data_IF_976543057107
#
_entry.id   IF_976543057107
#
_cell.length_a   1.000
_cell.length_b   1.000
_cell.length_c   1.000
_cell.angle_alpha   90.00
_cell.angle_beta   90.00
_cell.angle_gamma   90.00
#
_symmetry.space_group_name_H-M   'P 1'
#
loop_
_entity.id
_entity.type
_entity.pdbx_description
1 polymer ?
#
# COMPACT_ATOMS: atom_id res chain seq x y z
N UNK A 1 12.84 -60.34 21.73
CA UNK A 1 14.10 -59.58 22.23
C UNK A 1 14.17 -58.39 21.50
N UNK A 2 14.33 -57.43 22.57
CA UNK A 2 14.20 -55.69 22.03
C UNK A 2 15.80 -55.59 21.82
N UNK A 3 16.30 -55.27 20.47
CA UNK A 3 17.96 -54.56 20.64
C UNK A 3 17.80 -52.87 20.11
N UNK A 4 18.99 -52.69 21.37
CA UNK A 4 18.74 -51.40 21.10
C UNK A 4 20.26 -51.14 20.35
N UNK A 5 20.54 -50.52 19.26
CA UNK A 5 21.44 -49.91 18.80
C UNK A 5 21.87 -48.41 17.94
N UNK A 6 23.41 -47.71 18.05
CA UNK A 6 23.42 -46.67 17.63
C UNK A 6 24.33 -47.15 16.30
N UNK A 7 23.35 -46.36 15.07
CA UNK A 7 24.13 -46.42 13.75
C UNK A 7 24.85 -45.05 13.55
N UNK A 8 26.07 -45.67 13.86
CA UNK A 8 26.85 -44.24 13.72
C UNK A 8 26.96 -43.33 11.92
N UNK A 9 26.25 -44.38 10.88
CA UNK A 9 26.46 -43.19 10.17
C UNK A 9 24.83 -42.63 10.04
N UNK A 10 23.64 -42.64 10.69
CA UNK A 10 22.49 -41.94 10.91
C UNK A 10 22.57 -41.23 11.96
N UNK A 11 23.57 -41.50 12.87
CA UNK A 11 23.77 -40.71 14.05
C UNK A 11 22.75 -40.34 15.46
N UNK A 12 21.71 -41.78 15.02
CA UNK A 12 20.34 -42.11 15.84
C UNK A 12 20.62 -43.24 16.03
N UNK A 13 19.69 -43.83 17.31
CA UNK A 13 19.55 -44.70 17.97
C UNK A 13 18.23 -45.50 17.39
N UNK A 14 18.42 -46.93 17.24
CA UNK A 14 17.35 -47.51 16.77
C UNK A 14 16.70 -48.72 17.89
N UNK A 15 15.39 -49.28 18.02
CA UNK A 15 14.85 -49.89 18.90
C UNK A 15 14.55 -50.96 17.93
N UNK A 16 14.96 -52.45 17.95
CA UNK A 16 14.28 -53.35 17.37
C UNK A 16 13.44 -54.54 18.13
N UNK A 17 12.42 -54.41 17.47
CA UNK A 17 12.06 -55.40 18.44
C UNK A 17 11.04 -56.25 17.28
N UNK A 18 10.19 -57.12 17.66
CA UNK A 18 9.55 -58.64 17.18
C UNK A 18 8.66 -57.85 15.65
N UNK A 19 8.54 -56.23 15.72
CA UNK A 19 7.72 -55.91 14.73
C UNK A 19 8.92 -55.19 13.66
N UNK A 20 10.12 -54.74 14.01
CA UNK A 20 11.14 -54.20 13.00
C UNK A 20 11.57 -52.87 14.17
N UNK A 21 12.46 -52.82 12.76
CA UNK A 21 13.48 -51.45 13.61
C UNK A 21 12.30 -49.99 13.43
N UNK A 22 12.23 -49.28 14.85
CA UNK A 22 11.56 -48.05 14.95
C UNK A 22 12.43 -46.91 15.20
N UNK A 23 12.62 -45.85 15.03
CA UNK A 23 13.16 -45.16 14.81
C UNK A 23 12.54 -44.11 16.45
N UNK A 24 13.32 -43.75 17.13
CA UNK A 24 13.00 -43.29 18.34
C UNK A 24 13.54 -41.97 18.86
N UNK A 25 13.07 -40.88 17.85
CA UNK A 25 13.06 -39.38 18.64
C UNK A 25 12.57 -39.18 19.67
N UNK A 26 11.60 -40.10 20.71
CA UNK A 26 11.97 -39.61 22.29
C UNK A 26 12.71 -40.01 22.87
N UNK A 27 13.05 -40.84 22.86
CA UNK A 27 14.80 -41.63 23.49
C UNK A 27 15.52 -40.76 23.58
N UNK A 28 15.81 -39.77 22.23
CA UNK A 28 16.79 -38.81 22.50
C UNK A 28 16.63 -37.57 23.35
N UNK A 29 15.08 -37.34 23.22
CA UNK A 29 14.76 -36.24 24.90
C UNK A 29 14.83 -36.79 25.95
N UNK A 30 14.53 -38.02 25.90
CA UNK A 30 14.36 -38.88 27.21
C UNK A 30 15.98 -38.80 27.89
N UNK A 31 17.04 -38.95 27.20
CA UNK A 31 18.41 -39.46 27.23
C UNK A 31 18.77 -38.05 27.85
N UNK A 32 18.91 -36.69 26.81
CA UNK A 32 19.56 -35.40 26.90
C UNK A 32 18.85 -34.74 28.20
N UNK A 33 18.08 -35.09 29.12
CA UNK A 33 17.91 -34.92 30.19
C UNK A 33 18.42 -35.22 31.31
N UNK A 34 19.26 -35.68 30.82
CA UNK A 34 20.24 -36.40 32.06
C UNK A 34 18.98 -37.17 33.34
N UNK A 35 18.45 -37.50 33.29
CA UNK A 35 17.18 -38.10 34.28
C UNK A 35 17.02 -39.39 34.49
N UNK A 36 17.72 -39.72 32.58
CA UNK A 36 18.04 -41.22 32.67
C UNK A 36 18.35 -42.18 33.76
N UNK A 37 17.74 -42.60 34.46
CA UNK A 37 17.63 -43.71 35.25
C UNK A 37 17.44 -45.31 34.25
N UNK A 38 18.54 -45.48 33.66
CA UNK A 38 18.24 -46.76 32.55
C UNK A 38 17.04 -47.93 32.97
N UNK A 39 16.77 -47.40 34.75
CA UNK A 39 15.89 -48.07 35.59
C UNK A 39 14.25 -47.68 34.91
N UNK A 40 14.12 -46.47 34.64
CA UNK A 40 12.91 -45.88 33.88
C UNK A 40 12.41 -45.88 32.73
N UNK A 41 13.71 -46.11 31.91
CA UNK A 41 13.76 -46.56 30.38
C UNK A 41 13.80 -47.75 29.89
N UNK A 42 14.29 -49.10 31.00
CA UNK A 42 14.12 -50.26 31.07
C UNK A 42 12.48 -50.68 31.64
N UNK A 43 12.15 -49.86 32.63
CA UNK A 43 10.60 -49.66 33.08
C UNK A 43 9.58 -49.56 31.97
N UNK A 44 9.83 -48.63 31.29
CA UNK A 44 8.98 -48.07 29.93
C UNK A 44 8.91 -48.48 29.03
N UNK A 45 9.93 -49.21 28.55
CA UNK A 45 10.20 -50.31 27.55
C UNK A 45 9.56 -51.78 27.76
N UNK A 46 9.50 -52.07 29.38
CA UNK A 46 9.01 -53.32 29.93
C UNK A 46 7.64 -53.31 29.63
N UNK A 47 6.93 -51.68 29.93
CA UNK A 47 5.67 -51.78 30.19
C UNK A 47 4.84 -51.81 28.93
N UNK A 48 5.38 -51.06 27.83
CA UNK A 48 5.21 -51.09 26.64
C UNK A 48 5.42 -52.49 25.60
N UNK A 49 6.00 -53.18 25.87
CA UNK A 49 6.34 -54.50 25.26
C UNK A 49 5.96 -55.91 25.82
N UNK A 50 6.06 -55.86 27.31
CA UNK A 50 5.73 -57.18 27.89
C UNK A 50 6.84 -58.22 27.68
N UNK A 51 8.28 -57.67 27.10
CA UNK A 51 9.59 -58.41 27.21
C UNK A 51 10.62 -57.96 28.02
N UNK A 52 11.25 -58.99 28.61
CA UNK A 52 12.50 -59.26 30.06
C UNK A 52 13.33 -58.53 28.44
N UNK A 53 14.24 -57.46 29.47
CA UNK A 53 15.52 -56.61 28.67
C UNK A 53 16.56 -57.62 28.84
N UNK A 54 16.83 -58.53 27.67
CA UNK A 54 17.57 -59.93 27.13
C UNK A 54 19.10 -59.43 27.13
N UNK A 55 19.41 -58.34 26.13
CA UNK A 55 20.80 -58.35 25.67
C UNK A 55 20.66 -56.62 24.97
N UNK A 56 22.03 -56.26 25.44
CA UNK A 56 22.26 -55.09 24.80
C UNK A 56 24.02 -55.10 24.31
N UNK A 57 23.79 -55.20 23.20
CA UNK A 57 24.95 -55.26 21.97
C UNK A 57 25.42 -53.80 21.56
N UNK A 58 26.95 -53.58 21.81
CA UNK A 58 27.97 -52.24 21.37
C UNK A 58 27.97 -52.63 19.82
N UNK A 59 27.93 -51.98 19.10
CA UNK A 59 28.41 -51.76 17.73
C UNK A 59 29.54 -53.24 17.12
N UNK A 60 30.01 -53.38 17.85
CA UNK A 60 31.41 -54.24 17.47
C UNK A 60 30.04 -55.88 18.28
N UNK A 61 29.31 -56.34 18.51
CA UNK A 61 28.55 -57.05 18.88
C UNK A 61 28.99 -57.62 20.28
N UNK A 62 30.09 -56.52 21.04
CA UNK A 62 30.07 -57.00 22.77
C UNK A 62 28.59 -57.21 23.34
N UNK A 63 28.22 -58.05 24.34
CA UNK A 63 27.43 -57.84 24.97
C UNK A 63 27.53 -57.48 26.47
N UNK A 64 26.75 -56.68 26.47
CA UNK A 64 26.86 -55.68 28.17
C UNK A 64 25.38 -56.95 28.73
N UNK A 65 26.11 -57.21 29.73
CA UNK A 65 25.01 -57.87 30.88
C UNK A 65 23.87 -56.95 31.09
N UNK A 66 23.24 -58.34 31.31
CA UNK A 66 21.63 -58.27 31.59
C UNK A 66 20.94 -57.10 32.66
N UNK A 67 22.08 -56.90 33.76
CA UNK A 67 21.80 -55.18 34.49
C UNK A 67 21.71 -54.26 33.91
N UNK A 68 21.08 -53.22 34.86
CA UNK A 68 20.52 -52.08 34.55
C UNK A 68 21.68 -51.12 34.95
N UNK A 69 22.84 -51.43 35.64
CA UNK A 69 24.15 -50.40 35.78
C UNK A 69 24.97 -50.64 34.76
N UNK A 70 25.25 -51.95 34.05
CA UNK A 70 25.88 -52.18 32.86
C UNK A 70 24.98 -51.38 31.43
N UNK A 71 23.71 -51.74 31.18
CA UNK A 71 23.12 -51.01 30.50
C UNK A 71 22.84 -49.46 30.60
N UNK A 72 22.99 -48.91 31.83
CA UNK A 72 23.36 -47.19 32.17
C UNK A 72 24.77 -47.29 31.68
N UNK A 73 25.73 -47.84 31.99
CA UNK A 73 26.94 -47.58 31.67
C UNK A 73 26.93 -47.64 30.20
N UNK A 74 26.72 -48.57 29.78
CA UNK A 74 26.78 -48.42 28.23
C UNK A 74 25.77 -47.44 27.55
N UNK A 75 24.94 -47.19 27.74
CA UNK A 75 23.98 -46.20 27.02
C UNK A 75 25.16 -44.53 27.85
N UNK A 76 25.46 -44.32 28.41
CA UNK A 76 26.49 -43.19 29.03
C UNK A 76 27.80 -43.50 28.38
N UNK A 77 28.41 -44.36 28.15
CA UNK A 77 29.71 -44.33 27.20
C UNK A 77 28.54 -43.49 25.68
N UNK A 78 27.90 -44.39 25.38
CA UNK A 78 27.43 -44.55 23.84
C UNK A 78 27.26 -42.30 23.80
N UNK A 79 26.37 -42.07 24.89
CA UNK A 79 26.30 -40.68 24.48
C UNK A 79 27.64 -39.71 25.01
N UNK A 80 28.37 -39.91 26.11
CA UNK A 80 29.50 -39.37 26.53
C UNK A 80 30.42 -39.24 25.12
N UNK A 81 30.43 -40.24 24.25
CA UNK A 81 31.11 -40.45 22.87
C UNK A 81 30.97 -39.36 21.69
N UNK A 82 29.62 -38.39 22.04
CA UNK A 82 29.14 -37.53 21.15
C UNK A 82 28.86 -36.24 21.52
N UNK A 83 29.91 -35.51 23.22
CA UNK A 83 29.72 -35.14 23.92
C UNK A 83 28.69 -35.06 24.96
N UNK A 84 28.87 -34.24 26.07
CA UNK A 84 27.89 -33.74 27.20
C UNK A 84 26.42 -33.34 26.82
N UNK A 85 25.62 -33.89 26.95
CA UNK A 85 24.20 -33.86 26.88
C UNK A 85 24.37 -32.46 27.46
N UNK A 86 24.22 -31.34 26.67
CA UNK A 86 23.68 -30.15 27.34
C UNK A 86 22.38 -29.91 28.23
N UNK A 87 22.32 -29.89 29.40
CA UNK A 87 20.98 -29.61 29.83
C UNK A 87 20.37 -28.04 29.93
N UNK A 88 20.51 -27.78 28.56
CA UNK A 88 20.32 -26.34 28.13
C UNK A 88 18.79 -26.30 27.96
N UNK A 89 17.76 -25.57 28.68
CA UNK A 89 16.52 -25.40 28.18
C UNK A 89 16.51 -24.46 26.50
N UNK A 90 15.47 -24.60 26.13
CA UNK A 90 15.57 -24.44 24.65
C UNK A 90 15.29 -22.71 24.52
N UNK A 91 16.00 -21.90 23.69
CA UNK A 91 16.28 -20.69 23.45
C UNK A 91 16.08 -20.45 21.97
N UNK A 92 15.05 -19.32 21.62
CA UNK A 92 14.77 -19.05 20.20
C UNK A 92 15.68 -18.05 20.27
N UNK A 93 16.48 -18.22 18.86
CA UNK A 93 17.34 -17.21 18.18
C UNK A 93 16.90 -16.66 17.10
N UNK A 94 15.88 -16.87 16.13
CA UNK A 94 15.30 -16.27 15.11
C UNK A 94 14.87 -15.17 15.50
N UNK A 95 14.61 -14.26 14.54
CA UNK A 95 14.07 -12.63 14.58
C UNK A 95 12.32 -12.32 14.97
N UNK A 96 12.39 -12.05 16.38
CA UNK A 96 10.77 -12.24 16.46
C UNK A 96 10.19 -11.02 16.19
N UNK A 97 10.61 -9.90 15.67
CA UNK A 97 10.00 -8.75 14.60
C UNK A 97 9.99 -9.50 13.08
N UNK A 98 8.90 -9.22 12.20
CA UNK A 98 8.76 -10.12 11.55
C UNK A 98 7.57 -8.66 10.26
N UNK A 99 8.05 -7.88 8.94
CA UNK A 99 7.43 -7.05 8.32
C UNK A 99 7.05 -7.05 7.06
N UNK A 100 5.66 -7.73 6.80
CA UNK A 100 5.00 -7.66 5.18
C UNK A 100 4.99 -6.42 5.22
N UNK A 101 4.34 -6.18 3.76
CA UNK A 101 3.31 -5.11 2.84
C UNK A 101 2.27 -6.07 3.07
N UNK A 102 0.96 -5.42 2.69
CA UNK A 102 -0.51 -6.01 2.57
C UNK A 102 -0.11 -6.64 1.16
N UNK A 103 -1.06 -7.76 1.28
CA UNK A 103 -1.16 -8.43 0.53
C UNK A 103 0.20 -9.53 -0.17
N UNK A 104 1.58 -9.23 0.63
CA UNK A 104 2.43 -9.83 0.66
C UNK A 104 2.07 -11.67 1.40
N UNK A 105 3.17 -12.77 1.49
CA UNK A 105 2.77 -14.24 1.85
C UNK A 105 3.72 -13.95 2.95
N UNK A 106 3.56 -14.50 3.97
CA UNK A 106 4.50 -14.74 5.14
C UNK A 106 5.38 -16.07 4.48
N UNK A 107 6.97 -16.02 4.96
CA UNK A 107 7.68 -17.13 4.74
C UNK A 107 8.60 -17.16 6.22
N UNK A 108 8.52 -17.36 7.15
CA UNK A 108 8.75 -17.38 8.36
C UNK A 108 9.30 -18.54 9.05
N UNK A 109 10.64 -18.91 9.05
CA UNK A 109 11.24 -19.95 9.63
C UNK A 109 11.63 -19.79 11.48
N UNK A 110 11.00 -20.67 12.47
CA UNK A 110 11.99 -20.07 13.72
C UNK A 110 12.92 -20.76 13.86
N UNK A 111 13.91 -20.39 14.61
CA UNK A 111 14.88 -21.43 15.28
C UNK A 111 15.23 -21.27 16.61
N UNK A 112 15.48 -22.43 16.78
CA UNK A 112 16.10 -22.23 18.37
C UNK A 112 17.28 -23.25 18.61
N UNK A 113 17.75 -22.99 19.66
CA UNK A 113 18.90 -24.03 20.20
C UNK A 113 18.51 -24.63 20.98
N UNK A 114 18.66 -26.17 21.12
CA UNK A 114 18.07 -27.32 21.47
C UNK A 114 16.40 -27.41 21.98
N UNK A 115 15.65 -26.47 20.82
CA UNK A 115 14.38 -26.86 20.32
C UNK A 115 14.04 -28.38 19.95
N UNK A 116 13.34 -29.09 20.51
CA UNK A 116 12.70 -30.34 19.33
C UNK A 116 10.91 -30.58 18.98
N UNK A 117 10.63 -29.41 20.04
CA UNK A 117 9.59 -29.41 19.52
C UNK A 117 8.87 -28.13 19.60
N UNK A 118 7.71 -27.19 18.73
CA UNK A 118 7.38 -26.21 18.80
C UNK A 118 5.85 -25.84 18.85
N UNK A 119 5.32 -25.08 19.36
CA UNK A 119 3.67 -24.43 19.70
C UNK A 119 3.72 -23.02 18.86
N UNK A 120 2.71 -22.83 18.66
CA UNK A 120 2.70 -21.54 18.08
C UNK A 120 0.83 -21.03 18.49
N UNK A 121 0.21 -19.90 18.93
CA UNK A 121 -1.10 -19.67 18.84
C UNK A 121 -1.33 -18.42 17.71
N UNK A 122 -2.06 -19.26 16.73
CA UNK A 122 -2.20 -18.66 15.23
C UNK A 122 -3.97 -17.52 15.57
N UNK A 123 -4.33 -17.74 16.68
CA UNK A 123 -5.81 -17.74 16.64
C UNK A 123 -6.48 -16.15 16.07
N UNK A 124 -4.93 -15.29 16.64
CA UNK A 124 -4.92 -13.70 16.27
C UNK A 124 -4.54 -13.31 14.62
N UNK A 125 -3.94 -14.65 13.86
CA UNK A 125 -3.67 -14.46 12.32
C UNK A 125 -3.96 -15.54 11.63
N UNK A 126 -5.41 -14.90 10.95
CA UNK A 126 -6.19 -15.74 9.33
C UNK A 126 -5.34 -15.83 8.65
N UNK A 127 -5.63 -16.72 8.52
CA UNK A 127 -4.95 -17.45 6.89
C UNK A 127 -3.38 -17.63 6.94
N UNK A 128 -2.80 -17.61 8.09
CA UNK A 128 -1.54 -18.05 8.78
C UNK A 128 -1.48 -19.77 9.35
N UNK A 129 -0.52 -20.53 8.65
CA UNK A 129 -0.69 -21.72 8.78
C UNK A 129 1.50 -22.47 8.89
N UNK A 130 1.37 -23.36 9.42
CA UNK A 130 2.68 -24.20 9.55
C UNK A 130 2.55 -24.91 8.34
N UNK A 131 3.42 -24.90 7.99
CA UNK A 131 3.98 -26.30 6.71
C UNK A 131 4.20 -27.65 7.41
N UNK A 132 2.88 -28.76 6.56
CA UNK A 132 3.26 -29.86 6.77
C UNK A 132 4.50 -30.30 6.83
N UNK A 133 4.67 -31.36 8.28
CA UNK A 133 5.80 -32.19 7.98
C UNK A 133 7.52 -30.71 8.45
N UNK A 134 7.45 -29.30 9.27
CA UNK A 134 7.42 -28.52 9.20
C UNK A 134 7.24 -27.66 10.06
N UNK A 135 6.89 -27.93 11.29
CA UNK A 135 5.95 -27.21 12.36
C UNK A 135 6.69 -25.95 12.86
N UNK A 136 8.20 -25.86 12.54
CA UNK A 136 8.72 -24.67 12.58
C UNK A 136 8.56 -23.55 11.80
N UNK A 137 8.26 -23.31 10.66
CA UNK A 137 8.05 -22.94 9.15
C UNK A 137 6.26 -22.08 9.30
N UNK A 138 6.04 -20.59 9.03
CA UNK A 138 4.96 -19.87 9.18
C UNK A 138 4.49 -20.00 7.78
N UNK A 139 3.50 -20.10 7.14
CA UNK A 139 3.46 -19.56 5.63
C UNK A 139 2.11 -18.91 5.47
N UNK A 140 1.63 -18.11 4.48
CA UNK A 140 0.43 -17.84 4.49
C UNK A 140 -0.15 -16.52 4.69
N UNK A 141 -1.19 -15.96 4.96
CA UNK A 141 -1.21 -14.12 5.66
C UNK A 141 -1.36 -13.17 4.47
N UNK A 142 -1.78 -13.73 3.50
CA UNK A 142 -1.79 -12.70 2.32
C UNK A 142 -2.83 -11.73 2.74
N UNK A 143 -3.97 -11.86 3.52
CA UNK A 143 -4.93 -11.41 3.37
C UNK A 143 -5.41 -10.86 5.00
N UNK A 144 -4.11 -10.61 5.41
CA UNK A 144 -4.46 -9.60 6.78
C UNK A 144 -4.12 -8.27 6.28
N UNK A 145 -4.79 -8.12 7.48
CA UNK A 145 -5.05 -6.25 6.90
C UNK A 145 -3.83 -5.45 7.70
N UNK A 146 -3.69 -4.48 7.05
CA UNK A 146 -2.27 -3.47 7.88
C UNK A 146 -3.32 -3.28 9.53
N UNK A 147 -1.75 -3.86 10.08
CA UNK A 147 -2.16 -3.96 11.29
C UNK A 147 -0.62 -4.65 11.92
N UNK A 148 -0.49 -4.80 13.35
CA UNK A 148 0.19 -5.37 14.18
C UNK A 148 -0.62 -6.87 14.68
N UNK A 149 0.35 -7.83 14.88
CA UNK A 149 0.04 -8.72 15.23
C UNK A 149 0.87 -9.95 16.32
N UNK A 150 0.39 -9.89 17.38
CA UNK A 150 1.17 -10.79 18.47
C UNK A 150 0.99 -12.07 17.82
N UNK A 151 1.91 -12.77 17.84
CA UNK A 151 2.19 -14.79 17.73
C UNK A 151 2.79 -15.31 18.57
N UNK A 152 2.47 -15.55 19.64
CA UNK A 152 3.24 -16.33 20.86
C UNK A 152 3.33 -17.44 20.20
N UNK A 153 4.76 -17.65 20.38
CA UNK A 153 5.31 -19.23 20.16
C UNK A 153 5.79 -20.02 21.42
N UNK A 154 6.21 -21.00 21.30
CA UNK A 154 6.81 -21.80 22.72
C UNK A 154 8.14 -22.34 21.77
N UNK A 155 9.29 -23.15 22.23
CA UNK A 155 10.20 -23.81 21.44
C UNK A 155 10.66 -24.58 23.17
N UNK A 156 9.94 -25.91 22.46
CA UNK A 156 10.16 -26.98 23.97
C UNK A 156 11.41 -28.39 23.89
N UNK A 157 11.83 -28.51 24.98
CA UNK A 157 12.71 -29.95 24.72
C UNK A 157 11.67 -30.36 26.46
N UNK A 158 12.63 -31.42 26.30
CA UNK A 158 12.20 -32.08 27.93
C UNK A 158 12.80 -31.44 28.88
N UNK A 159 13.92 -30.53 28.51
CA UNK A 159 14.30 -30.09 30.01
C UNK A 159 13.55 -28.38 30.23
N UNK A 160 12.78 -27.74 29.47
CA UNK A 160 11.86 -26.80 29.51
C UNK A 160 11.07 -26.15 28.20
N UNK A 161 11.08 -24.98 28.29
CA UNK A 161 10.47 -23.83 26.94
C UNK A 161 11.36 -23.06 26.88
N UNK A 162 11.17 -22.32 26.25
CA UNK A 162 11.14 -20.64 25.93
C UNK A 162 10.21 -19.93 25.41
N UNK A 163 9.82 -19.10 25.82
CA UNK A 163 8.22 -19.12 25.23
C UNK A 163 8.99 -17.56 24.94
N UNK A 164 8.12 -17.12 23.25
CA UNK A 164 8.13 -15.26 23.13
C UNK A 164 7.14 -15.49 21.99
N UNK A 165 7.35 -14.22 21.97
CA UNK A 165 5.92 -13.35 20.90
C UNK A 165 6.66 -12.95 19.79
N UNK A 166 6.37 -13.23 18.57
CA UNK A 166 6.68 -12.87 17.51
C UNK A 166 5.76 -11.19 16.69
N UNK A 167 6.11 -10.46 17.03
CA UNK A 167 5.41 -9.53 16.59
C UNK A 167 5.66 -8.84 14.80
N UNK A 168 4.19 -9.55 14.40
CA UNK A 168 4.18 -9.36 12.72
C UNK A 168 3.57 -8.22 12.36
N UNK A 169 4.33 -7.49 11.52
CA UNK A 169 3.96 -5.88 11.23
C UNK A 169 3.40 -5.77 9.74
N UNK A 170 2.10 -5.48 9.49
CA UNK A 170 1.58 -5.72 8.05
C UNK A 170 1.18 -3.98 7.72
N UNK A 171 1.87 -3.46 6.78
CA UNK A 171 2.41 -2.16 6.32
C UNK A 171 1.58 -1.69 5.11
N UNK A 172 0.74 -0.61 5.08
CA UNK A 172 0.58 -0.47 3.19
C UNK A 172 1.42 -0.65 2.44
N UNK A 173 1.10 -0.67 1.32
CA UNK A 173 2.17 -0.88 0.35
C UNK A 173 3.02 0.51 0.26
N UNK A 174 3.57 0.48 -0.42
CA UNK A 174 4.40 2.11 -0.47
C UNK A 174 3.43 2.41 -2.07
N UNK A 175 3.33 4.13 -1.75
CA UNK A 175 2.41 4.46 -3.03
C UNK A 175 3.59 4.81 -4.10
N UNK A 176 3.14 4.58 -5.03
CA UNK A 176 3.95 3.94 -6.05
C UNK A 176 2.82 4.81 -7.56
N UNK A 177 3.64 5.94 -7.76
CA UNK A 177 3.01 6.91 -8.80
C UNK A 177 3.56 6.16 -10.01
N UNK A 178 3.29 5.20 -11.02
CA UNK A 178 3.96 4.83 -12.55
C UNK A 178 3.30 5.06 -13.40
N UNK A 179 2.11 5.73 -13.44
CA UNK A 179 1.38 5.93 -14.77
C UNK A 179 0.94 7.32 -14.88
N UNK A 180 0.34 7.66 -16.23
CA UNK A 180 0.49 8.88 -15.80
C UNK A 180 -1.00 9.20 -17.33
N UNK A 181 -1.87 9.50 -18.00
CA UNK A 181 -2.26 9.90 -19.00
C UNK A 181 -2.12 10.96 -19.58
N UNK A 182 -1.63 10.71 -21.15
CA UNK A 182 -0.93 11.67 -22.39
C UNK A 182 -2.36 11.39 -22.97
N UNK A 183 -2.20 12.97 -23.50
CA UNK A 183 -3.67 13.17 -24.47
C UNK A 183 -2.83 14.07 -25.71
N UNK A 184 -3.11 13.64 -27.01
CA UNK A 184 -3.33 13.98 -28.37
C UNK A 184 -4.25 14.64 -29.08
N UNK A 185 -4.69 14.85 -30.24
CA UNK A 185 -5.45 15.48 -31.15
C UNK A 185 -6.58 14.47 -30.31
N UNK A 186 -7.69 15.43 -29.86
CA UNK A 186 -9.11 15.15 -30.03
C UNK A 186 -9.48 14.10 -28.90
N UNK A 187 -8.42 13.69 -27.90
CA UNK A 187 -8.20 13.14 -26.72
C UNK A 187 -8.96 13.44 -25.50
N UNK A 188 -9.91 13.05 -24.83
CA UNK A 188 -10.34 13.59 -23.56
C UNK A 188 -10.91 12.24 -22.33
N UNK A 189 -10.98 13.02 -21.25
CA UNK A 189 -11.68 11.61 -20.22
C UNK A 189 -12.84 12.27 -19.84
N UNK A 190 -13.90 12.20 -19.99
CA UNK A 190 -15.53 12.29 -19.76
C UNK A 190 -16.01 11.70 -18.65
N UNK A 191 -16.59 12.06 -17.88
CA UNK A 191 -17.66 11.87 -16.33
C UNK A 191 -18.94 11.99 -15.90
N UNK A 192 -19.83 11.18 -15.16
CA UNK A 192 -20.67 12.48 -14.59
C UNK A 192 -20.97 13.46 -13.72
N UNK A 193 -20.48 14.36 -14.64
CA UNK A 193 -20.71 15.53 -14.07
C UNK A 193 -21.91 16.22 -12.50
N UNK A 194 -22.46 15.10 -13.15
CA UNK A 194 -23.62 15.72 -11.48
C UNK A 194 -22.95 15.18 -10.22
N UNK A 195 -22.03 13.91 -10.44
CA UNK A 195 -21.60 13.18 -8.79
C UNK A 195 -20.26 14.62 -8.20
N UNK A 196 -20.40 15.81 -9.29
CA UNK A 196 -19.22 16.95 -8.86
C UNK A 196 -20.33 17.52 -8.07
N UNK A 197 -21.43 17.99 -8.47
CA UNK A 197 -21.94 18.91 -7.79
C UNK A 197 -22.45 19.48 -6.12
N UNK A 198 -21.56 18.48 -5.38
CA UNK A 198 -22.06 19.08 -4.22
C UNK A 198 -20.60 18.96 -3.73
N UNK A 199 -19.63 19.11 -4.47
CA UNK A 199 -17.78 19.18 -4.41
C UNK A 199 -17.92 20.45 -4.93
N UNK A 200 -18.15 21.19 -6.48
CA UNK A 200 -17.46 21.95 -7.32
C UNK A 200 -18.76 22.94 -7.75
N UNK A 201 -20.38 22.23 -7.83
CA UNK A 201 -21.87 22.65 -8.13
C UNK A 201 -22.15 23.48 -7.24
N UNK A 202 -22.83 24.21 -7.26
CA UNK A 202 -23.48 24.98 -6.14
C UNK A 202 -25.39 25.45 -6.79
N UNK A 203 -25.54 25.03 -5.44
CA UNK A 203 -26.87 25.93 -5.78
C UNK A 203 -27.09 26.56 -4.94
N UNK A 204 -27.13 28.38 -5.77
CA UNK A 204 -27.62 29.48 -4.83
C UNK A 204 -28.15 30.55 -5.90
N UNK A 205 -29.37 30.90 -5.47
CA UNK A 205 -29.43 32.53 -6.23
C UNK A 205 -28.62 33.42 -5.80
N UNK A 206 -27.60 33.68 -6.37
CA UNK A 206 -26.43 35.14 -6.29
C UNK A 206 -26.60 35.68 -4.48
N UNK A 207 -26.93 35.07 -3.68
CA UNK A 207 -26.98 35.16 -2.12
C UNK A 207 -26.54 34.63 -1.29
N UNK A 208 -26.28 33.15 -1.92
CA UNK A 208 -25.41 32.58 -1.01
C UNK A 208 -23.66 32.16 -0.61
N UNK A 209 -23.40 31.97 0.42
CA UNK A 209 -21.89 31.82 0.59
C UNK A 209 -21.58 30.83 -0.23
N UNK A 210 -20.62 30.69 -1.06
CA UNK A 210 -19.84 29.74 -1.99
C UNK A 210 -19.38 28.65 -1.21
N UNK A 211 -19.65 27.64 -1.45
CA UNK A 211 -18.57 26.41 -0.82
C UNK A 211 -16.94 26.96 -1.12
N UNK A 212 -16.19 26.58 -0.72
CA UNK A 212 -14.57 26.42 -1.39
C UNK A 212 -14.76 25.35 -1.49
N UNK A 213 -13.34 25.55 -2.27
CA UNK A 213 -13.30 24.00 -2.96
C UNK A 213 -11.73 24.25 -4.08
N UNK A 214 -11.00 22.95 -3.95
CA UNK A 214 -9.45 23.11 -4.64
C UNK A 214 -9.57 22.02 -5.47
N UNK A 215 -8.65 21.98 -6.84
CA UNK A 215 -8.21 21.48 -7.51
C UNK A 215 -6.58 21.23 -7.59
N UNK A 216 -6.11 19.67 -7.90
CA UNK A 216 -4.49 20.07 -7.51
C UNK A 216 -4.77 18.69 -8.74
N UNK A 217 -3.74 18.81 -9.36
CA UNK A 217 -3.08 17.66 -10.63
C UNK A 217 -1.39 18.04 -11.01
N UNK A 218 -1.22 17.10 -11.27
CA UNK A 218 0.26 16.89 -11.57
C UNK A 218 0.00 17.34 -13.66
N UNK A 219 0.76 18.25 -14.03
CA UNK A 219 0.42 18.72 -15.32
C UNK A 219 1.98 18.89 -16.66
N UNK A 220 2.29 17.96 -17.24
CA UNK A 220 3.21 17.84 -18.11
C UNK A 220 2.82 18.81 -19.82
N UNK A 221 3.18 19.88 -19.89
CA UNK A 221 3.02 20.98 -20.85
C UNK A 221 3.85 20.42 -22.01
N UNK A 222 2.54 19.49 -23.01
CA UNK A 222 3.64 19.65 -24.42
C UNK A 222 3.80 20.20 -25.49
N UNK A 223 4.53 19.78 -26.12
CA UNK A 223 5.55 21.18 -27.30
C UNK A 223 4.37 21.47 -28.12
N UNK A 224 4.88 22.56 -28.35
CA UNK A 224 4.84 24.10 -29.22
C UNK A 224 3.05 23.90 -29.73
N UNK A 225 2.35 25.00 -28.96
CA UNK A 225 1.19 25.70 -30.18
C UNK A 225 0.47 26.53 -29.48
N UNK A 226 0.11 27.21 -30.27
CA UNK A 226 -0.40 28.87 -30.42
C UNK A 226 -1.99 28.69 -30.06
N UNK A 227 -2.29 27.57 -29.28
CA UNK A 227 -3.48 27.63 -29.14
C UNK A 227 -4.09 27.17 -27.54
N UNK A 228 -5.33 27.33 -26.91
CA UNK A 228 -5.73 27.49 -25.62
C UNK A 228 -6.07 25.81 -25.54
N UNK A 229 -5.62 25.12 -24.73
CA UNK A 229 -5.88 23.71 -24.47
C UNK A 229 -6.49 23.51 -23.16
N UNK A 230 -7.67 22.85 -23.40
CA UNK A 230 -8.50 21.98 -22.39
C UNK A 230 -7.42 21.86 -21.33
N UNK A 231 -7.08 21.83 -19.84
CA UNK A 231 -6.51 20.98 -18.92
C UNK A 231 -8.05 20.08 -18.15
N UNK A 232 -8.72 21.51 -17.54
CA UNK A 232 -10.14 21.03 -16.91
C UNK A 232 -10.81 21.77 -17.40
N UNK A 233 -12.50 21.48 -17.23
CA UNK A 233 -13.56 21.58 -17.34
C UNK A 233 -15.15 21.19 -16.56
N UNK A 234 -15.32 22.06 -15.50
CA UNK A 234 -16.53 21.65 -14.68
C UNK A 234 -18.26 22.52 -15.32
N UNK A 235 -19.22 22.33 -15.49
CA UNK A 235 -20.08 23.31 -15.77
C UNK A 235 -21.30 22.99 -17.41
N UNK A 236 -21.78 23.84 -17.52
CA UNK A 236 -22.31 24.02 -19.00
C UNK A 236 -22.11 23.86 -19.68
N UNK A 237 -23.03 23.11 -20.87
CA UNK A 237 -22.88 22.83 -22.59
C UNK A 237 -22.87 24.25 -23.38
N UNK A 238 -23.79 25.17 -22.75
CA UNK A 238 -23.53 26.32 -23.45
C UNK A 238 -22.96 27.44 -22.36
N UNK A 239 -21.59 27.49 -22.90
CA UNK A 239 -20.41 28.35 -22.78
C UNK A 239 -20.79 30.17 -22.45
N UNK A 240 -21.98 29.93 -23.43
CA UNK A 240 -21.83 31.56 -23.62
C UNK A 240 -22.74 32.09 -22.26
N UNK A 241 -23.97 31.16 -21.67
CA UNK A 241 -24.74 31.43 -20.56
C UNK A 241 -24.86 30.82 -19.60
N UNK A 242 -24.09 30.20 -19.58
CA UNK A 242 -24.45 28.76 -18.93
C UNK A 242 -22.39 28.68 -17.85
N UNK A 243 -22.66 28.78 -16.83
CA UNK A 243 -21.52 29.09 -15.34
C UNK A 243 -20.54 27.56 -15.91
N UNK A 244 -19.42 27.88 -15.60
CA UNK A 244 -18.37 26.85 -15.52
C UNK A 244 -17.13 27.26 -14.83
N UNK A 245 -16.43 26.23 -14.58
CA UNK A 245 -15.11 25.92 -14.33
C UNK A 245 -14.02 25.84 -15.33
N UNK A 246 -13.07 26.97 -15.94
CA UNK A 246 -12.57 26.31 -16.96
C UNK A 246 -10.86 26.47 -17.10
N UNK A 247 -10.59 25.59 -16.45
CA UNK A 247 -8.77 25.31 -16.46
C UNK A 247 -8.15 25.14 -17.86
N UNK A 248 -7.56 26.44 -18.50
CA UNK A 248 -6.62 26.02 -19.98
C UNK A 248 -5.24 26.15 -19.99
N UNK A 249 -4.26 25.60 -20.73
CA UNK A 249 -3.23 25.92 -21.16
C UNK A 249 -3.67 26.56 -22.19
N UNK A 250 -2.50 28.01 -22.26
CA UNK A 250 -2.37 28.88 -23.57
C UNK A 250 -2.21 28.71 -24.61
N UNK A 251 -1.14 27.35 -24.45
CA UNK A 251 0.35 26.62 -25.53
C UNK A 251 1.66 27.25 -25.19
N UNK A 252 2.39 26.49 -25.93
CA UNK A 252 3.89 26.65 -25.71
C UNK A 252 4.89 27.69 -26.66
N UNK A 253 4.05 28.90 -26.55
CA UNK A 253 4.38 30.12 -27.38
C UNK A 253 5.45 30.58 -26.36
N UNK A 254 6.39 31.48 -26.34
CA UNK A 254 7.34 32.32 -25.78
C UNK A 254 6.32 33.58 -24.99
N UNK A 255 5.35 34.20 -25.56
CA UNK A 255 4.51 35.08 -25.17
C UNK A 255 3.28 34.50 -24.31
N UNK A 256 3.11 33.24 -24.33
CA UNK A 256 2.01 32.50 -23.44
C UNK A 256 2.72 31.69 -22.72
N UNK A 257 2.75 30.15 -22.69
CA UNK A 257 3.07 29.20 -21.20
C UNK A 257 2.35 29.62 -20.29
N UNK A 258 1.23 29.83 -20.12
CA UNK A 258 0.29 30.18 -18.57
C UNK A 258 -0.57 29.74 -18.86
N UNK A 259 -1.01 28.96 -17.14
CA UNK A 259 -2.18 28.54 -17.20
C UNK A 259 -2.98 29.69 -16.60
N UNK A 260 -4.95 29.40 -17.12
CA UNK A 260 -5.89 30.20 -17.19
C UNK A 260 -6.76 29.39 -16.65
N UNK A 261 -7.25 30.22 -15.63
CA UNK A 261 -8.84 29.75 -14.91
C UNK A 261 -9.63 31.17 -15.12
N UNK A 262 -11.09 30.37 -16.03
CA UNK A 262 -12.35 31.10 -16.48
C UNK A 262 -12.74 30.52 -15.30
N UNK A 263 -13.77 31.39 -14.86
CA UNK A 263 -15.13 31.11 -13.65
C UNK A 263 -15.96 31.66 -13.78
N UNK A 264 -17.53 30.98 -14.14
CA UNK A 264 -18.47 32.25 -14.47
C UNK A 264 -18.65 31.81 -16.46
N UNK A 265 -20.06 32.37 -17.42
CA UNK A 265 -19.85 32.26 -18.38
C UNK A 265 -18.73 32.92 -19.24
N UNK A 266 -18.93 32.63 -20.64
CA UNK A 266 -17.94 33.75 -21.56
C UNK A 266 -18.06 34.82 -21.69
N UNK A 267 -19.40 35.45 -21.49
CA UNK A 267 -19.85 36.81 -21.52
C UNK A 267 -19.40 37.58 -20.19
N UNK A 268 -19.40 36.65 -19.38
CA UNK A 268 -19.44 36.81 -17.52
C UNK A 268 -18.46 36.32 -16.80
N UNK A 269 -17.68 36.49 -16.79
CA UNK A 269 -16.42 35.79 -16.19
C UNK A 269 -15.21 36.43 -15.64
N UNK A 270 -14.87 36.18 -14.68
CA UNK A 270 -13.19 36.21 -13.84
C UNK A 270 -12.49 34.81 -14.76
N UNK A 271 -11.24 35.92 -15.26
CA UNK A 271 -10.29 35.43 -15.46
C UNK A 271 -8.52 35.59 -15.05
N UNK A 272 -8.39 34.45 -14.40
CA UNK A 272 -7.23 34.81 -14.09
C UNK A 272 -5.92 34.06 -14.45
N UNK A 273 -4.75 34.37 -14.81
CA UNK A 273 -3.60 33.80 -15.62
C UNK A 273 -2.95 34.20 -14.65
N UNK A 274 -1.79 33.06 -14.74
CA UNK A 274 -0.20 32.75 -14.19
C UNK A 274 0.44 33.44 -15.00
N UNK A 275 1.72 34.25 -14.39
CA UNK A 275 2.83 34.95 -15.25
C UNK A 275 3.03 34.02 -16.80
N UNK A 276 3.65 34.93 -17.57
CA UNK A 276 3.85 34.63 -19.09
C UNK A 276 5.26 33.53 -18.52
N UNK A 277 5.58 32.43 -19.20
CA UNK A 277 6.91 31.29 -19.00
C UNK A 277 6.38 30.63 -17.66
N UNK A 278 5.44 30.75 -17.12
CA UNK A 278 5.07 30.32 -15.60
C UNK A 278 4.77 28.41 -16.17
N UNK A 279 4.60 27.91 -16.98
CA UNK A 279 3.88 26.82 -17.86
C UNK A 279 4.87 26.58 -18.80
N UNK A 280 5.59 26.13 -19.02
CA UNK A 280 6.57 25.45 -20.38
C UNK A 280 6.68 24.32 -20.31
N UNK A 281 6.46 23.61 -22.24
CA UNK A 281 7.14 22.22 -22.48
C UNK A 281 8.20 21.95 -21.89
N UNK A 282 9.46 22.87 -21.50
CA UNK A 282 10.90 22.54 -21.11
C UNK A 282 10.87 22.57 -19.52
N UNK A 283 9.46 22.51 -19.35
CA UNK A 283 9.51 22.82 -17.50
C UNK A 283 9.30 21.02 -16.78
N UNK A 284 8.86 20.27 -17.81
CA UNK A 284 8.82 19.31 -17.10
C UNK A 284 7.18 18.77 -16.51
N UNK A 285 7.51 18.11 -15.75
CA UNK A 285 6.02 18.30 -14.70
C UNK A 285 5.92 18.95 -13.60
N UNK A 286 4.79 19.52 -13.47
CA UNK A 286 4.41 20.86 -12.99
C UNK A 286 3.44 20.40 -11.98
N UNK A 287 3.23 20.41 -10.63
CA UNK A 287 2.39 20.56 -9.80
C UNK A 287 1.57 22.18 -9.75
N UNK A 288 0.10 21.52 -9.93
CA UNK A 288 -0.93 22.36 -9.84
C UNK A 288 -1.86 22.07 -8.92
N UNK A 289 -2.16 23.79 -8.19
CA UNK A 289 -3.03 23.72 -7.29
C UNK A 289 -4.07 25.13 -7.75
N UNK A 290 -5.46 25.08 -7.68
CA UNK A 290 -6.35 26.47 -7.66
C UNK A 290 -6.95 26.27 -6.73
N UNK A 291 -7.40 26.73 -5.63
CA UNK A 291 -8.27 27.22 -4.92
C UNK A 291 -8.90 28.59 -4.79
N UNK A 292 -10.47 27.92 -4.71
CA UNK A 292 -11.42 29.13 -3.93
C UNK A 292 -11.84 28.98 -2.75
N UNK A 293 -11.52 29.87 -1.96
CA UNK A 293 -12.34 29.81 -0.61
C UNK A 293 -13.54 30.19 0.06
N UNK A 294 -14.49 29.91 -1.00
CA UNK A 294 -16.06 30.13 -0.84
C UNK A 294 -16.72 31.43 -0.96
N UNK A 295 -15.87 32.41 -0.67
CA UNK A 295 -16.40 33.58 -0.39
C UNK A 295 -17.80 34.14 -1.20
N UNK A 296 -19.02 35.33 -0.74
CA UNK A 296 -19.47 35.18 -1.62
C UNK A 296 -19.62 36.00 -2.22
N UNK A 297 -19.88 35.32 -3.68
CA UNK A 297 -19.72 36.34 -4.80
C UNK A 297 -20.65 36.96 -4.77
N UNK A 298 -20.19 38.53 -4.76
CA UNK A 298 -21.39 39.83 -4.21
C UNK A 298 -21.83 40.18 -4.82
N UNK A 299 -22.57 41.08 -4.27
CA UNK A 299 -23.75 42.00 -5.31
C UNK A 299 -22.57 43.19 -5.98
N UNK A 300 -23.50 43.40 -7.18
CA UNK A 300 -22.69 44.51 -8.11
C UNK A 300 -22.28 45.37 -7.73
N UNK A 301 -21.88 45.99 -6.18
CA UNK A 301 -21.39 46.74 -5.32
C UNK A 301 -20.30 46.59 -4.86
N UNK A 302 -19.39 44.31 -5.14
CA UNK A 302 -18.26 44.58 -4.34
C UNK A 302 -17.41 45.15 -5.60
N UNK A 303 -15.95 45.66 -4.82
CA UNK A 303 -14.68 45.77 -6.27
C UNK A 303 -14.39 44.73 -6.39
N UNK A 304 -14.18 44.20 -7.99
CA UNK A 304 -13.72 43.44 -8.74
C UNK A 304 -12.53 42.64 -8.15
N UNK A 305 -11.82 43.51 -7.40
CA UNK A 305 -10.56 42.93 -6.50
C UNK A 305 -10.93 42.36 -5.48
N UNK A 306 -12.08 42.13 -4.50
CA UNK A 306 -13.08 41.07 -3.92
C UNK A 306 -13.22 39.74 -4.47
N UNK A 307 -12.96 39.60 -5.65
CA UNK A 307 -13.67 38.57 -6.48
C UNK A 307 -12.27 37.71 -6.52
N UNK A 308 -11.30 38.51 -7.29
CA UNK A 308 -10.22 38.05 -7.36
C UNK A 308 -9.15 37.69 -6.07
N UNK A 309 -9.27 38.00 -4.91
CA UNK A 309 -9.24 37.18 -3.79
C UNK A 309 -9.47 36.09 -3.40
N UNK A 310 -10.48 36.12 -3.70
CA UNK A 310 -10.94 34.56 -3.18
C UNK A 310 -10.24 33.25 -4.28
N UNK A 311 -9.54 33.88 -5.05
CA UNK A 311 -9.45 32.07 -5.92
C UNK A 311 -7.56 32.73 -5.86
N UNK A 312 -6.76 31.27 -5.94
CA UNK A 312 -5.26 31.58 -5.69
C UNK A 312 -5.06 30.42 -6.67
N UNK A 313 -4.22 30.67 -7.24
CA UNK A 313 -3.39 29.44 -8.06
C UNK A 313 -1.86 28.94 -7.95
N UNK A 314 -1.59 27.95 -7.47
CA UNK A 314 -0.01 27.85 -6.97
C UNK A 314 0.52 26.63 -8.36
N UNK A 315 2.05 26.88 -8.43
CA UNK A 315 3.05 25.92 -9.36
C UNK A 315 3.93 25.27 -8.58
N UNK A 316 3.97 24.35 -8.32
CA UNK A 316 4.93 23.77 -7.70
C UNK A 316 5.01 24.31 -6.01
N UNK A 317 4.18 24.44 -5.08
CA UNK A 317 4.11 24.98 -4.42
C UNK A 317 3.95 26.51 -3.94
N UNK A 318 4.70 26.98 -4.58
CA UNK A 318 4.91 28.50 -4.93
C UNK A 318 3.32 29.53 -5.29
N UNK A 319 2.60 30.20 -4.70
CA UNK A 319 1.31 31.52 -5.17
C UNK A 319 2.08 32.14 -6.23
N UNK A 320 1.50 32.09 -6.95
CA UNK A 320 1.51 32.91 -8.55
C UNK A 320 0.72 34.18 -8.13
N UNK A 321 1.48 34.90 -8.91
CA UNK A 321 0.98 36.36 -8.94
C UNK A 321 0.22 36.59 -10.55
N UNK A 322 -1.31 36.69 -10.02
CA UNK A 322 -2.16 36.52 -11.40
C UNK A 322 -2.67 37.87 -12.03
N UNK A 323 -2.00 37.58 -13.73
CA UNK A 323 -2.77 39.03 -14.25
C UNK A 323 -4.22 38.45 -14.56
N UNK A 324 -5.37 39.17 -13.79
CA UNK A 324 -6.59 39.17 -13.67
C UNK A 324 -7.35 40.30 -15.08
N UNK A 325 -8.56 39.50 -15.30
CA UNK A 325 -9.05 40.34 -15.97
C UNK A 325 -10.80 40.04 -15.84
N UNK A 326 -11.42 40.75 -16.23
CA UNK A 326 -12.77 40.26 -16.19
C UNK A 326 -13.86 41.09 -17.85
N UNK A 327 -15.10 40.20 -18.15
CA UNK A 327 -15.70 40.76 -19.34
C UNK A 327 -16.96 41.48 -18.41
N UNK A 328 -17.30 41.35 -17.63
CA UNK A 328 -18.65 41.93 -16.99
C UNK A 328 -18.91 41.70 -15.75
N UNK A 329 -19.30 42.46 -14.28
CA UNK A 329 -19.76 41.86 -13.24
C UNK A 329 -21.17 41.28 -13.18
N UNK A 330 -21.40 40.42 -11.65
CA UNK A 330 -22.80 39.85 -11.33
C UNK A 330 -22.45 38.41 -12.46
N UNK A 331 -21.52 37.72 -11.37
CA UNK A 331 -21.30 36.32 -11.74
C UNK A 331 -21.94 35.73 -11.01
N UNK A 332 -23.92 34.80 -11.18
CA UNK A 332 -24.17 33.98 -10.58
C UNK A 332 -23.54 32.64 -10.64
N UNK A 333 -23.55 32.14 -9.82
CA UNK A 333 -22.42 31.19 -9.18
C UNK A 333 -23.26 29.75 -9.35
N UNK A 334 -24.28 29.58 -9.91
CA UNK A 334 -24.56 28.03 -9.66
C UNK A 334 -24.18 27.13 -10.99
N UNK A 335 -23.13 26.51 -10.57
CA UNK A 335 -22.39 25.45 -11.46
C UNK A 335 -23.38 24.32 -11.44
N UNK A 336 -23.98 23.99 -12.25
CA UNK A 336 -24.65 22.38 -12.47
C UNK A 336 -24.31 21.86 -13.39
N UNK A 337 -23.70 20.79 -13.05
CA UNK A 337 -22.61 19.72 -13.75
C UNK A 337 -22.99 19.62 -14.87
N UNK A 338 -23.12 19.29 -15.63
CA UNK A 338 -23.37 18.89 -17.21
C UNK A 338 -22.14 18.46 -17.99
N UNK A 339 -21.19 18.61 -17.70
CA UNK A 339 -19.46 17.92 -18.03
C UNK A 339 -18.66 18.31 -17.26
N UNK A 340 -18.20 17.10 -17.08
CA UNK A 340 -16.69 17.00 -16.18
C UNK A 340 -15.79 16.45 -17.65
N UNK A 341 -15.02 16.99 -17.70
CA UNK A 341 -13.99 16.60 -18.79
C UNK A 341 -12.19 17.21 -18.65
N UNK A 342 -11.73 16.29 -18.50
CA UNK A 342 -10.15 16.56 -18.62
C UNK A 342 -9.78 16.35 -20.37
N UNK A 343 -9.26 17.28 -20.95
CA UNK A 343 -8.33 17.49 -22.15
C UNK A 343 -9.94 18.11 -23.11
N UNK A 344 -10.12 18.23 -22.72
CA UNK A 344 -11.52 18.65 -23.75
C UNK A 344 -12.67 20.28 -23.23
N UNK A 345 -12.76 21.43 -24.13
CA UNK A 345 -13.99 21.66 -23.45
C UNK A 345 -15.23 21.69 -24.16
N UNK A 346 -15.36 22.04 -25.54
CA UNK A 346 -16.34 21.54 -26.49
C UNK A 346 -16.11 21.11 -27.49
N UNK A 347 -16.23 21.11 -28.87
CA UNK A 347 -16.09 20.67 -29.85
C UNK A 347 -14.73 20.94 -30.43
N UNK A 348 -13.85 22.11 -29.87
CA UNK A 348 -12.78 22.61 -29.98
C UNK A 348 -12.13 22.71 -28.55
N UNK A 349 -10.51 23.06 -28.50
CA UNK A 349 -9.97 23.74 -27.70
C UNK A 349 -9.97 22.14 -26.84
N UNK A 350 -8.80 21.14 -27.37
CA UNK A 350 -8.26 19.92 -27.06
C UNK A 350 -6.70 19.96 -25.85
N UNK A 351 -6.69 19.47 -25.26
CA UNK A 351 -5.57 19.06 -24.98
C UNK A 351 -4.39 18.38 -26.67
N UNK A 352 -3.70 18.60 -26.47
CA UNK A 352 -2.61 17.79 -27.87
C UNK A 352 -0.83 17.89 -27.42
N UNK A 353 -0.48 17.28 -28.23
CA UNK A 353 0.97 17.33 -28.25
C UNK A 353 1.55 16.54 -27.51
N UNK A 354 1.33 15.77 -26.78
CA UNK A 354 1.53 14.43 -25.86
C UNK A 354 1.49 16.00 -24.11
N UNK A 355 0.46 16.72 -23.88
CA UNK A 355 0.53 16.79 -22.80
C UNK A 355 -0.06 15.90 -21.83
N UNK A 356 0.23 15.75 -20.84
CA UNK A 356 0.04 14.86 -19.35
C UNK A 356 -0.65 15.29 -18.47
N UNK A 357 -0.93 14.59 -18.18
CA UNK A 357 -1.85 14.99 -16.74
C UNK A 357 -1.79 13.87 -15.75
N UNK A 358 -1.96 13.96 -14.46
CA UNK A 358 -1.58 12.69 -13.13
C UNK A 358 -2.02 13.35 -12.04
N UNK A 359 -2.57 12.73 -11.12
CA UNK A 359 -2.96 12.74 -9.84
C UNK A 359 -3.87 13.91 -9.66
N UNK A 360 -4.66 13.97 -10.57
CA UNK A 360 -6.15 14.84 -10.33
C UNK A 360 -7.27 14.36 -9.40
N UNK A 361 -6.99 15.23 -8.03
CA UNK A 361 -7.96 15.59 -7.19
C UNK A 361 -8.23 16.67 -6.52
N UNK A 362 -9.91 16.21 -6.74
CA UNK A 362 -10.54 17.60 -6.03
C UNK A 362 -11.25 18.09 -4.68
N UNK A 363 -11.48 18.67 -3.81
CA UNK A 363 -11.18 19.03 -2.43
C UNK A 363 -12.41 19.80 -2.16
N UNK A 364 -13.69 19.76 -0.87
CA UNK A 364 -14.43 20.45 -0.74
C UNK A 364 -14.49 21.94 0.07
N UNK A 365 -12.95 21.97 0.14
CA UNK A 365 -12.46 22.84 0.91
C UNK A 365 -11.56 24.09 0.46
N UNK A 366 -10.97 24.89 0.92
CA UNK A 366 -9.71 25.75 0.66
C UNK A 366 -8.82 25.03 1.24
N UNK A 367 -7.73 24.58 0.08
CA UNK A 367 -6.57 23.67 0.69
C UNK A 367 -5.38 24.66 0.53
N UNK A 368 -5.48 25.95 0.15
CA UNK A 368 -4.34 27.45 -0.15
C UNK A 368 -3.37 27.23 1.26
N UNK A 369 -4.08 27.05 2.19
CA UNK A 369 -2.99 26.68 3.45
C UNK A 369 -1.96 25.42 3.68
N UNK A 370 -2.65 24.20 2.74
CA UNK A 370 -1.96 23.17 3.20
C UNK A 370 -1.34 22.93 1.52
N UNK A 371 -0.74 23.79 0.68
CA UNK A 371 -0.25 23.61 0.10
C UNK A 371 0.86 23.18 -0.61
N UNK A 372 1.64 22.96 0.70
CA UNK A 372 2.98 22.59 1.18
C UNK A 372 2.89 20.96 1.20
N UNK A 373 1.55 20.45 1.64
CA UNK A 373 1.74 18.51 1.99
C UNK A 373 1.28 18.00 0.84
N UNK A 374 -0.01 19.03 0.08
CA UNK A 374 -0.51 18.28 -1.58
C UNK A 374 0.56 18.74 -2.31
N UNK A 375 2.20 19.23 -2.08
CA UNK A 375 2.54 19.50 -3.16
C UNK A 375 4.18 18.48 -2.76
N UNK A 376 4.37 18.45 -1.59
CA UNK A 376 5.14 17.47 -1.25
C UNK A 376 6.40 17.27 -1.71
N UNK A 377 6.90 18.70 -1.59
CA UNK A 377 8.23 18.76 -2.63
C UNK A 377 8.36 18.09 -3.67
N UNK A 378 7.52 17.90 -4.19
CA UNK A 378 8.03 17.50 -5.62
C UNK A 378 7.36 16.10 -6.39
N UNK A 379 6.87 15.62 -4.68
CA UNK A 379 7.00 13.95 -5.31
C UNK A 379 5.29 13.89 -4.87
N UNK A 380 4.90 13.07 -6.24
CA UNK A 380 3.54 12.51 -5.61
C UNK A 380 3.01 11.29 -4.50
N UNK A 381 2.35 11.68 -3.73
CA UNK A 381 2.48 10.41 -2.59
C UNK A 381 0.42 10.34 -2.46
N UNK A 382 0.24 9.86 -1.47
CA UNK A 382 -0.56 8.95 -1.21
C UNK A 382 -1.72 9.83 -0.54
N UNK A 383 -2.48 11.08 -1.07
CA UNK A 383 -3.52 11.67 -0.65
C UNK A 383 -4.74 11.49 0.01
N UNK A 384 -5.08 9.96 0.26
CA UNK A 384 -5.62 9.65 1.27
C UNK A 384 -5.06 9.42 2.58
N UNK A 385 -3.82 9.81 3.18
CA UNK A 385 -2.94 9.97 4.06
C UNK A 385 -2.82 11.55 4.58
N UNK A 386 -3.68 12.55 4.03
CA UNK A 386 -4.17 13.74 4.49
C UNK A 386 -5.09 13.84 5.09
N UNK A 387 -4.77 15.35 6.33
CA UNK A 387 -6.11 15.49 7.11
C UNK A 387 -7.39 15.85 6.78
N UNK A 388 -7.24 16.51 5.62
CA UNK A 388 -8.07 16.94 4.45
C UNK A 388 -8.24 16.04 3.08
N UNK A 389 -8.93 14.41 3.14
CA UNK A 389 -8.72 14.06 1.96
C UNK A 389 -10.02 14.49 1.13
N UNK A 390 -9.28 14.11 -0.52
CA UNK A 390 -10.09 14.68 -1.61
C UNK A 390 -11.18 13.95 -1.38
N UNK A 391 -12.06 14.72 -1.81
CA UNK A 391 -13.64 13.90 -2.48
C UNK A 391 -13.56 13.14 -3.34
N UNK A 392 -12.43 13.28 -4.64
CA UNK A 392 -12.30 12.77 -6.06
C UNK A 392 -11.29 12.72 -6.00
N UNK A 393 -10.52 11.70 -6.31
CA UNK A 393 -9.15 11.56 -7.02
C UNK A 393 -9.05 10.45 -7.89
N UNK A 394 -8.27 10.63 -9.29
CA UNK A 394 -7.99 9.99 -10.26
C UNK A 394 -6.48 9.75 -10.29
N UNK A 395 -5.71 8.79 -10.24
CA UNK A 395 -4.35 8.28 -10.47
C UNK A 395 -3.79 7.82 -11.32
N UNK A 396 -4.76 8.46 -12.53
CA UNK A 396 -4.36 8.49 -14.13
C UNK A 396 -3.82 7.30 -14.55
N UNK A 397 -3.88 5.98 -14.27
CA UNK A 397 -3.50 5.25 -14.77
C UNK A 397 -2.90 3.85 -13.95
N UNK A 398 -2.78 4.58 -12.38
CA UNK A 398 -2.36 3.61 -11.62
C UNK A 398 -2.96 2.78 -11.12
N UNK A 399 -3.69 1.49 -10.98
CA UNK A 399 -4.45 0.57 -10.40
C UNK A 399 -5.58 0.62 -11.29
N UNK A 400 -5.74 1.36 -12.94
CA UNK A 400 -6.62 1.60 -13.43
C UNK A 400 -7.12 0.39 -14.72
N UNK A 401 -7.95 0.53 -15.26
CA UNK A 401 -8.21 -0.55 -16.28
C UNK A 401 -8.78 0.01 -17.34
N UNK A 402 -7.88 0.20 -18.39
CA UNK A 402 -8.19 1.02 -19.97
C UNK A 402 -9.75 0.61 -20.22
N UNK A 403 -11.16 1.23 -20.57
CA UNK A 403 -10.88 2.47 -20.59
C UNK A 403 -11.18 3.38 -19.44
N UNK A 404 -11.47 3.13 -18.01
CA UNK A 404 -11.75 3.64 -16.87
C UNK A 404 -10.96 4.06 -16.21
N UNK A 405 -10.46 4.83 -15.77
CA UNK A 405 -9.83 5.60 -14.66
C UNK A 405 -10.74 5.36 -13.51
N UNK A 406 -10.72 5.11 -11.89
CA UNK A 406 -10.95 4.65 -11.03
C UNK A 406 -10.80 6.20 -10.11
N UNK A 407 -11.98 6.79 -9.29
CA UNK A 407 -11.86 7.42 -8.20
C UNK A 407 -11.80 7.13 -7.06
N UNK A 408 -10.52 7.23 -6.59
CA UNK A 408 -9.75 7.03 -5.32
C UNK A 408 -10.21 8.09 -4.27
N UNK A 409 -10.88 8.62 -4.55
CA UNK A 409 -11.41 9.75 -3.60
C UNK A 409 -12.11 9.10 -2.16
N UNK A 410 -12.59 10.20 -1.33
CA UNK A 410 -13.69 9.67 -0.21
C UNK A 410 -14.86 9.47 -0.68
N UNK A 411 -15.34 9.81 -1.94
CA UNK A 411 -17.03 9.85 -2.81
C UNK A 411 -16.44 8.09 -2.90
N UNK A 412 -15.83 8.58 -3.74
CA UNK A 412 -15.14 7.14 -4.71
C UNK A 412 -16.17 6.69 -5.71
N UNK A 413 -16.94 7.37 -6.62
CA UNK A 413 -17.82 7.27 -7.12
C UNK A 413 -17.95 8.03 -8.76
N UNK A 414 -17.13 8.67 -9.08
CA UNK A 414 -17.19 9.40 -10.27
C UNK A 414 -15.89 8.97 -11.34
N UNK A 415 -16.06 7.93 -11.85
CA UNK A 415 -14.89 6.96 -12.59
C UNK A 415 -15.22 7.59 -14.31
N UNK A 416 -14.08 8.19 -14.53
CA UNK A 416 -13.57 9.00 -16.19
C UNK A 416 -13.67 7.53 -17.19
N UNK A 417 -13.95 8.11 -18.10
CA UNK A 417 -14.08 7.14 -19.18
C UNK A 417 -13.02 7.80 -20.44
N UNK A 418 -12.03 6.88 -20.91
CA UNK A 418 -11.10 7.49 -21.80
C UNK A 418 -12.16 7.89 -23.04
N UNK A 419 -12.01 8.35 -24.26
CA UNK A 419 -12.62 8.83 -25.52
C UNK A 419 -11.53 9.30 -26.06
N UNK A 420 -11.73 8.99 -27.29
CA UNK A 420 -10.72 8.92 -28.69
C UNK A 420 -9.09 7.97 -28.21
N UNK A 421 -8.80 7.47 -27.21
CA UNK A 421 -7.85 7.10 -26.70
C UNK A 421 -7.71 5.88 -26.67
N UNK A 422 -6.64 5.14 -26.02
CA UNK A 422 -6.20 4.12 -26.19
C UNK A 422 -5.35 3.22 -25.08
N UNK A 423 -5.19 2.15 -24.61
CA UNK A 423 -4.51 1.66 -23.49
C UNK A 423 -2.85 2.13 -23.86
N UNK A 424 -2.34 2.66 -24.59
CA UNK A 424 -1.23 3.21 -25.09
C UNK A 424 -1.06 4.77 -24.20
N UNK A 425 -2.05 5.31 -23.92
CA UNK A 425 -2.10 7.21 -23.54
C UNK A 425 -1.53 6.42 -22.40
N UNK A 426 -2.24 5.77 -21.44
CA UNK A 426 -1.36 5.65 -20.34
C UNK A 426 -0.16 5.14 -20.58
N UNK A 427 0.51 6.13 -19.95
CA UNK A 427 2.25 6.19 -20.25
C UNK A 427 2.74 5.94 -18.77
N UNK A 428 4.10 5.70 -18.81
CA UNK A 428 5.30 5.33 -17.69
C UNK A 428 6.11 6.94 -17.20
N UNK A 429 5.53 7.84 -18.31
CA UNK A 429 6.31 9.11 -17.68
C UNK A 429 5.12 9.99 -16.77
N UNK A 430 6.26 9.83 -15.72
CA UNK A 430 4.98 10.58 -14.36
C UNK A 430 6.04 11.56 -13.63
N UNK A 431 5.57 12.42 -12.59
CA UNK A 431 6.18 13.43 -12.09
C UNK A 431 7.20 12.74 -11.07
#
# INVERSE_FOLDING_TARGET
MIKIYKDSAANAIFIEDANGVQFINSLQATIDNGACSVHDLARDIDIVTNEPFDQFEDENGGSYGNNATEVCDALNAIFQSSGTPTRDIPNITSSLAISLTEGETLNYELTADYGVGYEWDLSNVSGVTTVEGNVRKLIGGSSLAVGTYNIPVKAINYNGEDSETIVLTVSTPPFANTKSVQFNNNDYLGANAALLDSTLGRSGNGSGSGDAWSIAFWFKAGTSNNQNQTVFYFGSNDIANGNHIYLFYNGDNSARRQLSLRYGTSNNNLLFKTPVGSVASSSGWQHILVTYNGGTTGSSSDSINNYYNRFKMFINGVEQSTINSNSNYGITTSLSGQNLRVGRYNSAAYMRNSCKVDELAIFDSDQSSNVSDIYNSGVPFDLSTLTTEPKHWWRMGDGDNYPFLQDNGTEANCVFQMYNMTSADIVNDVP
#
